data_IF_672872310502
#
_entry.id   IF_672872310502
#
_cell.length_a   1.000
_cell.length_b   1.000
_cell.length_c   1.000
_cell.angle_alpha   90.00
_cell.angle_beta   90.00
_cell.angle_gamma   90.00
#
_symmetry.space_group_name_H-M   'P 1'
#
loop_
_entity.id
_entity.type
_entity.pdbx_description
1 polymer ?
#
# COMPACT_ATOMS: atom_id res chain seq x y z
N UNK A 1 -21.80 -9.84 13.54
CA UNK A 1 -21.32 -10.38 11.90
C UNK A 1 -19.42 -9.50 11.92
N UNK A 2 -18.54 -10.70 12.45
CA UNK A 2 -17.13 -10.61 12.68
C UNK A 2 -16.97 -10.18 11.05
N UNK A 3 -16.66 -9.38 10.43
CA UNK A 3 -16.13 -9.24 9.19
C UNK A 3 -15.87 -8.21 8.01
N UNK A 4 -16.77 -6.68 8.88
CA UNK A 4 -16.90 -5.80 8.26
C UNK A 4 -15.75 -4.49 8.40
N UNK A 5 -14.82 -4.59 8.11
CA UNK A 5 -13.51 -3.54 8.10
C UNK A 5 -13.57 -4.10 7.30
N UNK A 6 -13.69 -3.34 5.84
CA UNK A 6 -13.40 -2.38 4.73
C UNK A 6 -12.20 -2.62 4.70
N UNK A 7 -10.92 -3.38 4.51
CA UNK A 7 -9.78 -3.11 4.93
C UNK A 7 -9.46 -2.69 3.40
N UNK A 8 -8.89 -1.94 3.08
CA UNK A 8 -8.18 -1.21 1.71
C UNK A 8 -7.16 -2.49 1.27
N UNK A 9 -6.46 -3.26 2.43
CA UNK A 9 -5.28 -4.19 1.95
C UNK A 9 -5.78 -5.20 2.26
N UNK A 10 -5.95 -6.69 1.92
CA UNK A 10 -6.00 -7.65 3.12
C UNK A 10 -5.05 -8.20 3.58
N UNK A 11 -5.07 -9.51 4.51
CA UNK A 11 -3.94 -10.40 5.16
C UNK A 11 -2.84 -10.57 4.18
N UNK A 12 -3.05 -11.16 3.43
CA UNK A 12 -2.38 -11.31 1.75
C UNK A 12 -1.28 -10.56 1.22
N UNK A 13 -1.06 -10.82 0.12
CA UNK A 13 -0.64 -10.23 -1.38
C UNK A 13 -2.16 -9.52 -1.61
N UNK A 14 -1.70 -8.29 -1.94
CA UNK A 14 -2.52 -7.24 -2.92
C UNK A 14 -2.95 -7.14 -4.13
N UNK A 15 -3.59 -7.10 -5.24
CA UNK A 15 -3.39 -6.22 -6.33
C UNK A 15 -3.48 -5.46 -6.50
N UNK A 16 -2.51 -4.66 -7.75
CA UNK A 16 -2.58 -3.37 -8.18
C UNK A 16 -3.61 -2.46 -8.13
N UNK A 17 -4.40 -2.97 -8.25
CA UNK A 17 -5.71 -1.89 -8.06
C UNK A 17 -5.84 -1.62 -6.50
N UNK A 18 -5.62 -2.62 -5.83
CA UNK A 18 -5.50 -1.95 -3.94
C UNK A 18 -4.77 -1.18 -3.61
N UNK A 19 -3.29 -1.71 -4.53
CA UNK A 19 -2.19 -0.58 -4.37
C UNK A 19 -2.71 0.83 -4.93
N UNK A 20 -3.23 1.23 -5.78
CA UNK A 20 -3.50 2.49 -6.19
C UNK A 20 -4.55 2.98 -5.20
N UNK A 21 -5.60 2.32 -4.68
CA UNK A 21 -6.36 2.59 -3.73
C UNK A 21 -5.79 3.31 -2.56
N UNK A 22 -4.93 2.32 -1.73
CA UNK A 22 -4.50 3.25 -1.25
C UNK A 22 -3.58 4.15 -1.01
N UNK A 23 -2.39 4.17 -2.10
CA UNK A 23 -1.86 6.00 -2.36
C UNK A 23 -2.87 6.45 -3.07
N UNK A 24 -4.14 6.50 -3.12
CA UNK A 24 -5.16 7.55 -3.00
C UNK A 24 -5.61 7.82 -1.72
N UNK A 25 -5.51 6.97 -1.02
CA UNK A 25 -6.44 6.82 0.30
C UNK A 25 -5.23 7.78 1.44
N UNK A 26 -3.77 7.73 1.33
CA UNK A 26 -2.93 8.17 2.07
C UNK A 26 -1.76 8.35 1.14
N UNK A 27 -1.52 9.89 1.52
CA UNK A 27 -0.58 10.65 0.88
C UNK A 27 1.19 9.96 0.77
N UNK A 28 1.03 9.69 1.83
CA UNK A 28 2.17 9.53 2.46
C UNK A 28 2.69 7.68 2.00
N UNK A 29 2.02 7.12 1.14
CA UNK A 29 2.20 5.87 1.08
C UNK A 29 2.73 5.94 -0.46
N UNK A 30 3.77 5.14 -0.91
CA UNK A 30 4.46 4.73 -2.48
C UNK A 30 4.32 3.50 -2.68
N UNK A 31 4.53 3.33 -4.08
CA UNK A 31 4.94 1.92 -4.43
C UNK A 31 6.37 2.10 -4.88
N UNK A 32 7.17 0.94 -4.17
CA UNK A 32 8.15 0.52 -4.88
C UNK A 32 8.17 -0.74 -5.41
N UNK A 33 8.66 -0.70 -7.20
CA UNK A 33 8.47 -1.84 -7.76
C UNK A 33 9.77 -2.33 -8.07
N UNK A 34 10.03 -3.31 -7.28
CA UNK A 34 11.77 -4.54 -7.27
C UNK A 34 11.18 -5.22 -8.48
N UNK A 35 11.91 -4.89 -9.54
CA UNK A 35 11.75 -5.64 -10.79
C UNK A 35 10.31 -6.66 -11.46
N UNK A 36 9.43 -5.62 -11.40
CA UNK A 36 8.34 -6.17 -12.68
C UNK A 36 7.54 -7.70 -12.20
N UNK A 37 7.57 -8.14 -11.08
CA UNK A 37 6.65 -9.39 -10.82
C UNK A 37 6.72 -8.63 -8.87
N UNK A 38 6.84 -7.89 -8.37
CA UNK A 38 6.68 -7.61 -6.84
C UNK A 38 6.78 -5.98 -6.70
N UNK A 39 5.27 -6.20 -6.20
CA UNK A 39 5.34 -4.28 -5.96
C UNK A 39 5.25 -4.30 -4.46
N UNK A 40 5.81 -3.42 -3.65
CA UNK A 40 5.46 -3.23 -2.38
C UNK A 40 5.35 -1.66 -1.96
N UNK A 41 4.23 -1.53 -1.13
CA UNK A 41 3.94 -0.42 -1.01
C UNK A 41 4.67 0.05 0.61
N UNK A 42 5.45 1.16 0.42
CA UNK A 42 6.07 1.93 1.62
C UNK A 42 5.70 2.93 1.97
N UNK A 43 5.74 2.86 3.17
CA UNK A 43 5.47 4.72 4.09
C UNK A 43 6.60 5.57 4.23
N UNK A 44 6.52 6.53 3.55
CA UNK A 44 7.53 7.87 3.94
C UNK A 44 7.35 9.03 4.67
N UNK A 45 8.06 9.60 5.47
CA UNK A 45 7.64 10.94 6.41
C UNK A 45 7.12 12.20 5.46
N UNK A 46 7.27 13.37 5.61
CA UNK A 46 7.07 14.50 5.16
C UNK A 46 8.36 14.52 4.54
N UNK A 47 9.80 14.30 5.12
CA UNK A 47 10.78 14.31 4.48
C UNK A 47 11.28 13.74 3.38
N UNK A 48 10.25 12.69 3.10
CA UNK A 48 10.29 11.75 1.73
C UNK A 48 11.81 10.24 2.54
N UNK A 49 11.93 10.50 3.58
CA UNK A 49 12.93 8.85 4.00
C UNK A 49 11.68 7.94 4.25
N UNK A 50 12.28 6.75 3.89
CA UNK A 50 11.73 5.36 4.51
C UNK A 50 11.48 5.08 5.98
N UNK A 51 10.24 4.88 6.54
CA UNK A 51 9.61 4.71 7.82
C UNK A 51 9.66 3.21 7.50
N UNK A 52 8.78 2.46 6.86
CA UNK A 52 8.21 1.23 6.43
C UNK A 52 8.49 0.71 5.07
#
# INVERSE_FOLDING_TARGET
MPGCTSRLLPEGPFSREQAVAVKTAYRNVFTEDDQGTYSRLVIRNAEGQLRW
#
